data_IF_319705432348
#
_entry.id   IF_319705432348
#
_cell.length_a   1.000
_cell.length_b   1.000
_cell.length_c   1.000
_cell.angle_alpha   90.00
_cell.angle_beta   90.00
_cell.angle_gamma   90.00
#
_symmetry.space_group_name_H-M   'P 1'
#
loop_
_entity.id
_entity.type
_entity.pdbx_description
1 polymer ?
2 non-polymer ?
3 water ?
#
# COMPACT_ATOMS: atom_id res chain seq x y z
N UNK A 3 11.31 0.44 9.05
CA UNK A 3 10.63 1.53 9.81
C UNK A 3 10.74 1.23 11.28
N UNK A 4 9.76 1.68 12.05
CA UNK A 4 9.38 0.92 13.20
C UNK A 4 9.12 -0.49 12.56
N UNK A 5 9.98 -1.47 12.90
CA UNK A 5 9.73 -2.86 12.48
C UNK A 5 8.31 -3.29 12.74
N UNK A 6 7.71 -2.78 13.81
CA UNK A 6 6.32 -3.16 14.11
C UNK A 6 5.36 -2.62 13.05
N UNK A 7 5.64 -1.44 12.53
CA UNK A 7 4.78 -0.87 11.50
C UNK A 7 5.02 -1.55 10.15
N UNK A 8 6.25 -1.99 9.88
CA UNK A 8 6.50 -2.83 8.70
C UNK A 8 5.67 -4.10 8.80
N UNK A 9 5.64 -4.67 10.00
CA UNK A 9 4.86 -5.86 10.21
C UNK A 9 3.38 -5.61 9.94
N UNK A 10 2.88 -4.50 10.44
CA UNK A 10 1.48 -4.13 10.22
C UNK A 10 1.19 -3.93 8.74
N UNK A 11 2.12 -3.31 8.02
CA UNK A 11 1.93 -3.12 6.58
C UNK A 11 1.92 -4.46 5.84
N UNK A 12 2.81 -5.36 6.23
CA UNK A 12 2.78 -6.71 5.65
C UNK A 12 1.41 -7.33 5.88
N UNK A 13 0.92 -7.27 7.11
CA UNK A 13 -0.35 -7.86 7.44
C UNK A 13 -1.47 -7.21 6.63
N UNK A 14 -1.41 -5.91 6.44
CA UNK A 14 -2.39 -5.21 5.63
C UNK A 14 -2.37 -5.70 4.17
N UNK A 15 -1.18 -5.83 3.59
CA UNK A 15 -1.08 -6.35 2.23
C UNK A 15 -1.65 -7.75 2.15
N UNK A 16 -1.32 -8.58 3.13
CA UNK A 16 -1.89 -9.93 3.16
C UNK A 16 -3.41 -9.88 3.16
N UNK A 17 -3.98 -9.04 4.00
CA UNK A 17 -5.42 -8.89 4.09
C UNK A 17 -6.03 -8.48 2.73
N UNK A 18 -5.39 -7.54 2.05
CA UNK A 18 -5.88 -7.06 0.76
C UNK A 18 -5.79 -8.15 -0.30
N UNK A 19 -4.74 -8.97 -0.24
CA UNK A 19 -4.63 -10.10 -1.16
C UNK A 19 -5.78 -11.07 -0.92
N UNK A 20 -6.03 -11.36 0.34
CA UNK A 20 -7.05 -12.32 0.71
C UNK A 20 -8.43 -11.85 0.33
N UNK A 21 -8.70 -10.56 0.52
CA UNK A 21 -10.00 -9.97 0.28
C UNK A 21 -9.84 -8.55 -0.29
N UNK A 22 -9.71 -8.44 -1.61
CA UNK A 22 -9.47 -7.15 -2.24
C UNK A 22 -10.60 -6.15 -1.99
N UNK A 23 -11.79 -6.59 -1.60
CA UNK A 23 -12.87 -5.64 -1.36
C UNK A 23 -12.57 -4.67 -0.23
N UNK A 24 -11.60 -5.01 0.63
CA UNK A 24 -11.02 -4.09 1.63
C UNK A 24 -10.75 -2.72 1.03
N UNK A 25 -10.29 -2.71 -0.22
CA UNK A 25 -9.81 -1.52 -0.89
C UNK A 25 -10.87 -0.79 -1.68
N UNK A 26 -12.11 -1.25 -1.65
CA UNK A 26 -13.14 -0.69 -2.52
C UNK A 26 -13.89 0.52 -1.94
N UNK A 27 -13.60 0.88 -0.70
CA UNK A 27 -14.32 1.91 0.03
C UNK A 27 -13.74 3.29 -0.23
N UNK A 28 -14.50 4.33 0.12
CA UNK A 28 -14.02 5.70 -0.01
C UNK A 28 -12.84 5.95 0.89
N UNK A 29 -12.84 5.36 2.08
CA UNK A 29 -11.71 5.47 2.98
C UNK A 29 -10.40 5.02 2.33
N UNK A 30 -10.47 4.03 1.45
CA UNK A 30 -9.29 3.47 0.80
C UNK A 30 -9.06 4.02 -0.61
N UNK A 31 -9.80 5.04 -1.02
CA UNK A 31 -9.61 5.60 -2.34
C UNK A 31 -8.18 6.07 -2.56
N UNK A 32 -7.55 6.66 -1.52
CA UNK A 32 -6.20 7.15 -1.68
C UNK A 32 -5.25 6.02 -2.12
N UNK A 33 -5.49 4.81 -1.64
CA UNK A 33 -4.62 3.68 -1.94
C UNK A 33 -4.88 3.21 -3.37
N UNK A 34 -6.15 3.15 -3.77
CA UNK A 34 -6.48 2.82 -5.16
C UNK A 34 -5.84 3.83 -6.13
N UNK A 35 -5.95 5.10 -5.81
CA UNK A 35 -5.39 6.14 -6.66
C UNK A 35 -3.89 5.99 -6.80
N UNK A 36 -3.21 5.64 -5.71
CA UNK A 36 -1.76 5.43 -5.74
C UNK A 36 -1.45 4.26 -6.69
N UNK A 37 -2.12 3.13 -6.51
CA UNK A 37 -1.89 1.99 -7.36
C UNK A 37 -2.14 2.34 -8.82
N UNK A 38 -3.21 3.05 -9.11
CA UNK A 38 -3.48 3.43 -10.50
C UNK A 38 -2.42 4.37 -11.05
N UNK A 39 -1.89 5.27 -10.22
CA UNK A 39 -0.85 6.16 -10.69
C UNK A 39 0.39 5.38 -11.15
N UNK A 40 0.59 4.19 -10.62
CA UNK A 40 1.69 3.32 -10.99
C UNK A 40 1.31 2.37 -12.12
N UNK A 41 0.12 2.54 -12.68
CA UNK A 41 -0.34 1.76 -13.80
C UNK A 41 -1.04 0.49 -13.44
N UNK A 42 -1.33 0.28 -12.15
CA UNK A 42 -2.03 -0.91 -11.72
C UNK A 42 -3.51 -0.68 -11.54
N UNK A 43 -4.20 -1.74 -11.14
CA UNK A 43 -5.61 -1.66 -10.76
C UNK A 43 -5.84 -2.60 -9.60
N UNK A 44 -6.55 -2.11 -8.58
CA UNK A 44 -6.88 -3.00 -7.47
C UNK A 44 -7.88 -4.04 -7.97
N UNK A 45 -7.77 -5.28 -7.52
CA UNK A 45 -8.65 -6.30 -8.01
C UNK A 45 -10.10 -6.12 -7.54
N UNK A 46 -11.03 -6.71 -8.28
CA UNK A 46 -12.44 -6.75 -7.88
C UNK A 46 -12.74 -7.77 -6.78
N UNK B 3 -9.87 -1.75 8.80
CA UNK B 3 -8.71 -1.39 9.71
C UNK B 3 -9.04 -0.19 10.62
N UNK B 4 -8.35 -0.07 11.75
CA UNK B 4 -8.67 1.02 12.68
C UNK B 4 -8.29 2.36 12.05
N UNK B 5 -9.04 3.41 12.39
CA UNK B 5 -8.85 4.66 11.71
C UNK B 5 -7.46 5.28 11.88
N UNK B 6 -6.82 5.05 13.00
CA UNK B 6 -5.47 5.58 13.17
C UNK B 6 -4.49 4.92 12.21
N UNK B 7 -4.53 3.60 12.07
CA UNK B 7 -3.64 2.97 11.13
C UNK B 7 -3.96 3.38 9.70
N UNK B 8 -5.23 3.62 9.37
CA UNK B 8 -5.53 4.15 8.04
C UNK B 8 -4.86 5.52 7.87
N UNK B 9 -4.90 6.38 8.88
CA UNK B 9 -4.25 7.67 8.76
C UNK B 9 -2.75 7.54 8.57
N UNK B 10 -2.14 6.57 9.23
CA UNK B 10 -0.73 6.32 9.05
C UNK B 10 -0.43 5.85 7.62
N UNK B 11 -1.31 5.01 7.08
CA UNK B 11 -1.17 4.56 5.70
C UNK B 11 -1.32 5.72 4.71
N UNK B 12 -2.24 6.65 4.98
CA UNK B 12 -2.37 7.83 4.12
C UNK B 12 -1.07 8.62 4.13
N UNK B 13 -0.46 8.78 5.31
CA UNK B 13 0.78 9.49 5.41
C UNK B 13 1.90 8.79 4.67
N UNK B 14 1.93 7.47 4.76
CA UNK B 14 2.93 6.67 4.06
C UNK B 14 2.80 6.82 2.54
N UNK B 15 1.58 6.72 2.05
CA UNK B 15 1.35 6.89 0.63
C UNK B 15 1.73 8.29 0.16
N UNK B 16 1.37 9.31 0.93
CA UNK B 16 1.75 10.66 0.57
C UNK B 16 3.23 10.83 0.42
N UNK B 17 3.98 10.24 1.34
CA UNK B 17 5.43 10.23 1.28
C UNK B 17 5.90 9.55 0.01
N UNK B 18 5.43 8.33 -0.21
CA UNK B 18 5.88 7.57 -1.37
C UNK B 18 5.62 8.26 -2.70
N UNK B 19 4.51 8.99 -2.79
CA UNK B 19 4.19 9.70 -4.04
C UNK B 19 5.14 10.82 -4.33
N UNK B 20 5.77 11.37 -3.29
CA UNK B 20 6.78 12.42 -3.50
C UNK B 20 8.21 11.89 -3.52
N UNK B 21 8.46 10.73 -2.90
CA UNK B 21 9.80 10.15 -2.89
C UNK B 21 9.65 8.66 -2.65
N UNK B 22 9.62 7.89 -3.72
CA UNK B 22 9.43 6.46 -3.53
C UNK B 22 10.71 5.66 -3.14
N UNK B 23 11.76 6.36 -2.69
CA UNK B 23 13.02 5.74 -2.22
C UNK B 23 12.81 4.53 -1.33
N UNK B 24 12.00 4.68 -0.28
CA UNK B 24 11.83 3.58 0.71
C UNK B 24 11.33 2.29 0.05
N UNK B 25 10.62 2.47 -1.08
CA UNK B 25 10.07 1.32 -1.72
C UNK B 25 11.15 0.47 -2.35
N UNK B 26 12.34 1.04 -2.60
CA UNK B 26 13.39 0.30 -3.27
C UNK B 26 14.31 -0.46 -2.35
N UNK B 27 13.92 -0.65 -1.12
CA UNK B 27 14.70 -1.38 -0.14
C UNK B 27 14.21 -2.82 -0.10
N UNK B 28 15.05 -3.71 0.44
CA UNK B 28 14.60 -5.09 0.64
C UNK B 28 13.44 -5.17 1.61
N UNK B 29 13.42 -4.29 2.62
CA UNK B 29 12.33 -4.27 3.57
C UNK B 29 10.99 -4.10 2.88
N UNK B 30 10.96 -3.35 1.77
CA UNK B 30 9.73 -3.07 1.05
C UNK B 30 9.51 -3.89 -0.21
N UNK B 31 10.32 -4.92 -0.45
CA UNK B 31 10.13 -5.74 -1.62
C UNK B 31 8.71 -6.34 -1.66
N UNK B 32 8.18 -6.75 -0.52
CA UNK B 32 6.84 -7.33 -0.50
C UNK B 32 5.81 -6.35 -1.05
N UNK B 33 6.03 -5.07 -0.78
CA UNK B 33 5.09 -4.05 -1.22
C UNK B 33 5.24 -3.83 -2.73
N UNK B 34 6.47 -3.77 -3.24
CA UNK B 34 6.69 -3.69 -4.68
C UNK B 34 6.04 -4.88 -5.39
N UNK B 35 6.21 -6.08 -4.85
CA UNK B 35 5.64 -7.28 -5.45
C UNK B 35 4.13 -7.20 -5.50
N UNK B 36 3.53 -6.65 -4.45
CA UNK B 36 2.08 -6.51 -4.45
C UNK B 36 1.63 -5.53 -5.53
N UNK B 37 2.30 -4.38 -5.63
CA UNK B 37 1.97 -3.43 -6.70
C UNK B 37 2.10 -4.10 -8.06
N UNK B 38 3.19 -4.83 -8.26
CA UNK B 38 3.42 -5.49 -9.54
C UNK B 38 2.32 -6.51 -9.84
N UNK B 39 1.83 -7.20 -8.81
CA UNK B 39 0.77 -8.18 -8.99
C UNK B 39 -0.53 -7.55 -9.48
N UNK B 40 -0.69 -6.25 -9.23
CA UNK B 40 -1.84 -5.49 -9.69
C UNK B 40 -1.57 -4.80 -11.03
N UNK B 41 -0.44 -5.11 -11.67
CA UNK B 41 -0.10 -4.53 -12.94
C UNK B 41 0.66 -3.21 -12.86
N UNK B 42 1.06 -2.80 -11.66
CA UNK B 42 1.79 -1.55 -11.53
C UNK B 42 3.28 -1.71 -11.59
N UNK B 43 3.94 -0.56 -11.68
CA UNK B 43 5.38 -0.48 -11.69
C UNK B 43 5.79 0.61 -10.70
N UNK B 44 6.62 0.28 -9.72
CA UNK B 44 7.10 1.31 -8.77
C UNK B 44 8.16 2.11 -9.51
N UNK B 45 7.99 3.43 -9.57
CA UNK B 45 8.92 4.24 -10.33
C UNK B 45 10.20 4.48 -9.58
N UNK B 46 11.18 5.02 -10.29
CA UNK B 46 12.48 5.19 -9.71
C UNK B 46 12.54 6.02 -8.47
X LIG C 1 -2.70 -9.20 -6.10
X LIG C 1 -3.13 -8.52 -7.19
X LIG C 1 -3.42 -8.86 -4.82
X LIG C 1 -4.16 -10.00 -4.72
X LIG C 1 -4.54 -7.89 -4.64
X LIG C 1 -4.63 -7.24 -3.41
#
# INVERSE_FOLDING_TARGET
GAMDPRKVSELRAFVKMCRQDPSVLHTEEMRFLREWVESMGGKVPP
GAMDPRKVSELRAFVKMCRQDPSVLHTEEMRFLREWVESMGGKVPP
GOL C1 O1 C2 O2 C3 O3
#
